data_IF_167090618169
#
_entry.id   IF_167090618169
#
_cell.length_a   1.000
_cell.length_b   1.000
_cell.length_c   1.000
_cell.angle_alpha   90.00
_cell.angle_beta   90.00
_cell.angle_gamma   90.00
#
_symmetry.space_group_name_H-M   'P 1'
#
loop_
_entity.id
_entity.type
_entity.pdbx_description
1 polymer ?
#
# COMPACT_ATOMS: atom_id res chain seq x y z
N UNK A 1 2.53 -20.33 -26.23
CA UNK A 1 2.94 -18.43 -26.04
C UNK A 1 3.78 -18.50 -24.66
N UNK A 2 5.07 -18.00 -24.70
CA UNK A 2 6.14 -18.11 -23.52
C UNK A 2 5.58 -16.75 -23.39
N UNK A 3 4.98 -16.55 -22.03
CA UNK A 3 4.69 -15.22 -21.06
C UNK A 3 6.07 -15.24 -20.31
N UNK A 4 6.93 -13.76 -20.74
CA UNK A 4 7.60 -13.31 -20.01
C UNK A 4 7.42 -13.46 -18.41
N UNK A 5 8.78 -14.16 -17.22
CA UNK A 5 8.65 -14.55 -15.77
C UNK A 5 9.15 -13.24 -15.25
N UNK A 6 8.42 -12.79 -13.82
CA UNK A 6 9.33 -11.75 -13.33
C UNK A 6 9.45 -12.29 -12.02
N UNK A 7 10.47 -12.81 -11.66
CA UNK A 7 10.77 -13.23 -10.08
C UNK A 7 11.81 -12.43 -9.43
N UNK A 8 11.33 -11.11 -9.34
CA UNK A 8 11.76 -10.03 -8.75
C UNK A 8 11.13 -10.06 -7.27
N UNK A 9 11.55 -9.47 -6.33
CA UNK A 9 10.99 -9.37 -4.57
C UNK A 9 11.17 -8.21 -4.40
N UNK A 10 9.65 -7.49 -4.19
CA UNK A 10 9.90 -5.91 -4.09
C UNK A 10 9.68 -6.25 -2.27
N UNK A 11 10.62 -5.32 -1.54
CA UNK A 11 10.48 -4.63 -0.59
C UNK A 11 9.71 -3.28 -0.02
N UNK A 12 9.09 -2.84 0.78
CA UNK A 12 8.35 -1.80 1.01
C UNK A 12 9.17 -1.02 2.32
N UNK A 13 9.89 0.46 2.20
CA UNK A 13 10.25 0.55 3.58
C UNK A 13 10.42 2.23 3.54
N UNK A 14 10.41 2.71 5.02
CA UNK A 14 10.58 3.91 5.08
C UNK A 14 11.19 4.81 4.59
N UNK A 15 11.27 6.08 4.02
CA UNK A 15 12.30 6.88 3.20
C UNK A 15 12.67 8.38 3.80
N UNK A 16 13.61 8.51 4.14
CA UNK A 16 14.25 10.05 4.11
C UNK A 16 15.57 10.26 4.39
N UNK A 17 16.68 11.15 3.61
CA UNK A 17 17.68 11.50 3.24
C UNK A 17 18.15 12.74 3.75
N UNK A 18 18.86 12.75 4.03
CA UNK A 18 19.51 14.46 4.50
C UNK A 18 21.07 14.22 5.24
N UNK A 19 22.40 15.01 4.94
CA UNK A 19 23.38 14.85 5.02
C UNK A 19 23.86 14.78 6.75
N UNK A 20 22.77 15.36 7.13
CA UNK A 20 22.42 14.90 9.01
C UNK A 20 21.92 13.73 8.86
N UNK A 21 21.88 13.45 9.95
CA UNK A 21 20.92 12.03 10.45
C UNK A 21 19.71 12.73 11.18
N UNK A 22 19.92 13.66 12.25
CA UNK A 22 18.69 13.84 13.56
C UNK A 22 17.73 15.01 12.41
N UNK A 23 18.38 15.72 11.45
CA UNK A 23 17.34 16.72 10.62
C UNK A 23 16.71 15.61 9.77
N UNK A 24 17.36 14.43 9.19
CA UNK A 24 16.37 13.28 8.20
C UNK A 24 15.43 13.14 9.30
N UNK A 25 15.69 12.27 10.51
CA UNK A 25 14.74 11.78 11.11
C UNK A 25 13.81 13.06 12.12
N UNK A 26 14.04 14.35 12.15
CA UNK A 26 13.26 15.14 12.48
C UNK A 26 12.35 15.47 11.40
N UNK A 27 12.47 15.37 9.76
CA UNK A 27 11.72 15.47 8.89
C UNK A 27 10.75 14.15 8.13
N UNK A 28 11.63 13.64 8.51
CA UNK A 28 10.39 12.00 8.03
C UNK A 28 9.94 11.62 8.75
N UNK A 29 10.31 10.79 10.09
CA UNK A 29 9.72 10.05 11.38
C UNK A 29 8.85 9.69 11.17
N UNK A 30 7.67 11.07 11.70
CA UNK A 30 6.80 11.86 12.12
C UNK A 30 5.24 11.04 10.65
N UNK A 31 5.85 11.54 9.29
CA UNK A 31 4.89 10.71 8.31
C UNK A 31 5.00 9.19 8.56
N UNK A 32 6.34 8.61 8.25
CA UNK A 32 6.05 7.55 8.53
C UNK A 32 5.02 6.45 9.82
N UNK A 33 5.65 7.42 11.02
CA UNK A 33 4.72 6.70 12.01
C UNK A 33 2.97 6.93 11.71
N UNK A 34 2.64 7.92 11.14
CA UNK A 34 1.77 8.54 10.81
C UNK A 34 0.93 7.26 9.75
N UNK A 35 1.84 7.18 8.67
CA UNK A 35 1.68 6.06 8.01
C UNK A 35 0.98 4.37 8.50
N UNK A 36 1.98 4.12 9.41
CA UNK A 36 1.46 3.19 10.37
C UNK A 36 0.37 3.38 11.08
N UNK A 37 0.30 4.56 11.45
CA UNK A 37 -1.07 4.56 12.24
C UNK A 37 -2.41 4.69 11.62
N UNK A 38 -2.27 4.85 10.06
CA UNK A 38 -3.18 4.86 8.97
C UNK A 38 -3.33 3.47 8.44
N UNK A 39 -2.49 2.49 8.47
CA UNK A 39 -2.23 0.99 8.39
C UNK A 39 -3.41 0.27 9.30
N UNK A 40 -3.35 0.75 10.75
CA UNK A 40 -4.03 0.53 11.92
C UNK A 40 -5.16 1.00 12.04
N UNK A 41 -5.42 1.93 11.68
CA UNK A 41 -6.95 2.51 11.40
C UNK A 41 -7.70 1.86 10.42
N UNK A 42 -7.27 1.83 9.23
CA UNK A 42 -7.93 0.96 7.96
C UNK A 42 -8.19 -0.39 8.41
N UNK A 43 -6.84 -1.31 8.87
CA UNK A 43 -6.68 -2.77 8.97
C UNK A 43 -7.13 -3.31 10.11
N UNK A 44 -6.73 -2.62 11.63
CA UNK A 44 -7.05 -3.16 12.36
C UNK A 44 -8.08 -2.85 13.63
N UNK A 45 -7.89 -1.33 14.08
CA UNK A 45 -8.97 -0.59 14.97
C UNK A 45 -9.92 0.81 15.02
N UNK A 46 -9.87 1.12 13.37
CA UNK A 46 -9.91 2.11 13.35
C UNK A 46 -11.91 2.15 12.59
N UNK A 47 -12.66 3.15 12.72
CA UNK A 47 -13.96 3.22 12.32
C UNK A 47 -13.83 4.48 11.11
N UNK A 48 -13.90 4.64 9.70
CA UNK A 48 -13.96 5.33 8.60
C UNK A 48 -14.87 5.91 8.45
N UNK A 49 -15.25 7.32 8.39
CA UNK A 49 -16.49 7.63 7.63
C UNK A 49 -15.97 8.73 6.59
N UNK A 50 -16.18 8.26 5.33
CA UNK A 50 -15.86 8.94 4.33
C UNK A 50 -16.45 10.26 4.13
N UNK A 51 -15.39 11.43 3.83
CA UNK A 51 -15.27 12.83 4.14
C UNK A 51 -15.85 13.40 5.92
N UNK A 52 -15.68 12.54 6.71
CA UNK A 52 -16.01 12.96 8.42
C UNK A 52 -14.56 12.68 8.87
N UNK A 53 -14.29 11.72 8.84
CA UNK A 53 -12.76 11.10 10.00
C UNK A 53 -11.82 11.63 8.78
N UNK A 54 -11.16 12.50 10.47
CA UNK A 54 -9.91 13.12 10.24
C UNK A 54 -8.75 12.26 10.85
N UNK A 55 -8.17 11.23 10.47
CA UNK A 55 -7.29 10.22 10.85
C UNK A 55 -6.09 11.04 10.80
N UNK A 56 -5.07 12.37 10.32
CA UNK A 56 -3.94 13.25 10.92
C UNK A 56 -4.55 13.74 12.05
N UNK A 57 -5.29 14.59 12.42
CA UNK A 57 -5.87 14.37 14.04
C UNK A 57 -6.32 13.47 14.91
N UNK A 58 -6.66 12.45 15.08
CA UNK A 58 -6.90 11.13 15.90
C UNK A 58 -5.38 10.89 15.90
N UNK A 59 -4.19 10.59 15.25
CA UNK A 59 -2.74 10.22 14.78
C UNK A 59 -2.37 11.58 16.07
N UNK A 60 -2.54 12.13 15.85
CA UNK A 60 -1.98 13.65 16.66
C UNK A 60 -2.37 13.43 18.06
N UNK A 61 -3.78 13.55 18.07
CA UNK A 61 -4.06 13.29 19.47
C UNK A 61 -3.60 11.96 20.23
N UNK A 62 -4.03 10.72 19.30
CA UNK A 62 -2.93 9.22 20.19
C UNK A 62 -1.45 9.04 19.98
N UNK A 63 -0.58 10.42 19.89
CA UNK A 63 0.89 9.69 19.25
C UNK A 63 1.19 9.45 20.28
N UNK A 64 1.61 9.90 21.50
CA UNK A 64 2.18 9.63 23.15
C UNK A 64 1.35 7.84 22.96
N UNK A 65 0.29 7.66 23.10
CA UNK A 65 -0.65 6.35 23.34
C UNK A 65 -0.04 5.16 21.90
N UNK A 66 0.15 6.12 21.22
CA UNK A 66 1.08 5.07 19.61
C UNK A 66 2.38 5.03 19.74
N UNK A 67 3.17 5.69 19.97
CA UNK A 67 4.46 5.29 20.38
C UNK A 67 5.20 3.91 20.67
N UNK A 68 6.15 3.27 19.73
CA UNK A 68 5.84 1.64 19.41
C UNK A 68 4.94 0.85 19.62
N UNK A 69 3.47 1.81 19.10
CA UNK A 69 2.78 0.91 18.91
C UNK A 69 2.13 0.52 17.18
N UNK A 70 3.45 1.10 16.38
CA UNK A 70 2.95 0.30 14.64
C UNK A 70 3.67 -1.32 15.00
N UNK A 71 2.67 -1.89 14.31
CA UNK A 71 2.43 -2.92 14.01
C UNK A 71 4.34 -3.21 13.07
N UNK A 72 4.57 -2.02 12.33
CA UNK A 72 5.76 -2.23 11.88
C UNK A 72 7.06 -1.96 13.16
N UNK A 73 6.92 -1.17 13.78
CA UNK A 73 7.78 -0.55 14.70
C UNK A 73 8.33 -1.57 16.16
N UNK A 74 7.01 -2.34 16.31
CA UNK A 74 6.91 -3.67 17.03
C UNK A 74 7.97 -4.56 16.27
N UNK A 75 8.20 -4.83 15.28
CA UNK A 75 8.68 -6.25 14.62
C UNK A 75 10.29 -5.59 13.92
N UNK A 76 10.66 -4.25 14.32
CA UNK A 76 11.97 -3.56 14.31
C UNK A 76 13.02 -3.94 15.21
N UNK A 77 13.84 -4.14 14.90
CA UNK A 77 15.00 -4.45 16.62
C UNK A 77 14.83 -2.47 17.44
N UNK A 78 14.51 -2.81 18.79
CA UNK A 78 15.23 -1.27 19.21
C UNK A 78 16.03 -1.26 18.94
N UNK A 79 17.38 -1.48 18.27
CA UNK A 79 18.71 -0.61 18.08
C UNK A 79 18.29 0.43 16.94
N UNK A 80 17.27 0.14 16.04
CA UNK A 80 16.89 0.96 14.69
C UNK A 80 16.01 1.78 15.19
N UNK A 81 15.67 3.12 15.46
CA UNK A 81 15.17 3.75 15.78
C UNK A 81 14.10 4.58 14.73
N UNK A 82 14.97 4.56 13.09
CA UNK A 82 14.24 5.05 12.20
C UNK A 82 14.71 4.44 10.45
N UNK A 83 14.01 2.79 10.26
CA UNK A 83 14.57 2.17 9.61
C UNK A 83 14.24 2.98 8.12
N UNK A 84 15.51 2.82 6.93
CA UNK A 84 14.97 3.79 5.77
C UNK A 84 15.37 5.34 5.90
N UNK A 85 15.67 5.77 7.15
CA UNK A 85 15.62 7.56 7.30
C UNK A 85 17.33 7.71 8.03
N UNK A 86 17.82 8.19 6.92
CA UNK A 86 18.97 8.74 7.65
C UNK A 86 20.24 9.27 6.55
N UNK A 87 21.43 9.38 6.98
CA UNK A 87 22.53 9.66 5.76
C UNK A 87 22.53 9.35 4.79
N UNK A 88 22.95 9.13 3.23
CA UNK A 88 23.36 9.07 2.20
C UNK A 88 24.39 7.48 2.40
N UNK A 89 25.26 7.40 3.71
CA UNK A 89 26.14 6.52 4.39
C UNK A 89 25.10 5.63 4.72
N UNK A 90 23.99 5.60 5.50
CA UNK A 90 23.63 5.17 6.61
C UNK A 90 22.09 4.19 5.17
N UNK A 91 21.80 5.12 4.84
CA UNK A 91 20.78 4.65 3.60
C UNK A 91 21.72 3.23 2.48
N UNK A 92 22.77 3.81 2.25
CA UNK A 92 23.22 3.03 1.34
C UNK A 92 23.75 1.01 2.37
N UNK A 93 23.94 1.60 3.44
CA UNK A 93 24.16 0.28 4.45
C UNK A 93 23.10 -0.20 4.52
N UNK A 94 21.67 0.14 4.93
CA UNK A 94 20.51 -0.30 5.19
C UNK A 94 20.24 -1.32 4.06
N UNK A 95 20.08 -0.65 2.85
CA UNK A 95 19.84 -0.94 1.72
C UNK A 95 20.83 -2.54 0.73
N UNK A 96 22.02 -2.18 1.01
CA UNK A 96 23.05 -3.25 1.14
C UNK A 96 22.25 -4.47 1.89
N UNK A 97 21.33 -4.41 2.61
CA UNK A 97 21.38 -5.64 3.79
C UNK A 97 19.76 -5.97 2.89
N UNK A 98 19.33 -5.60 2.45
CA UNK A 98 18.03 -5.99 1.32
C UNK A 98 18.79 -6.48 -0.02
N UNK A 99 19.80 -5.85 -0.35
CA UNK A 99 20.24 -6.62 -1.50
C UNK A 99 20.94 -8.01 -1.08
N UNK A 100 21.46 -8.00 -0.02
CA UNK A 100 22.43 -9.29 0.60
C UNK A 100 21.47 -10.55 0.78
N UNK A 101 19.84 -9.86 0.91
CA UNK A 101 18.76 -10.84 1.49
C UNK A 101 18.13 -11.20 0.07
N UNK A 102 18.47 -10.82 -1.20
CA UNK A 102 17.71 -11.36 -2.17
C UNK A 102 16.88 -10.39 -2.73
N UNK A 103 16.59 -8.87 -1.98
CA UNK A 103 15.22 -7.89 -2.32
C UNK A 103 16.24 -7.38 -3.32
N UNK A 104 15.27 -6.98 -4.90
CA UNK A 104 15.51 -6.93 -6.11
C UNK A 104 15.03 -5.50 -6.18
N UNK A 105 13.95 -5.30 -5.52
CA UNK A 105 13.07 -4.05 -5.46
C UNK A 105 12.86 -3.19 -4.26
N UNK A 106 13.07 -1.90 -4.10
CA UNK A 106 12.82 -1.38 -2.54
C UNK A 106 11.61 -0.02 -3.15
N UNK A 107 10.37 -0.06 -2.84
CA UNK A 107 9.54 0.99 -2.71
C UNK A 107 9.44 1.89 -1.19
N UNK A 108 9.70 2.98 -1.63
CA UNK A 108 10.09 3.79 -0.46
C UNK A 108 8.64 4.84 -0.21
N UNK A 109 8.33 5.06 0.58
CA UNK A 109 7.44 5.74 1.77
C UNK A 109 7.71 6.99 2.36
N UNK A 110 7.65 7.95 1.32
CA UNK A 110 7.66 9.18 1.31
C UNK A 110 6.50 9.71 1.49
N UNK A 111 5.95 10.04 1.05
CA UNK A 111 4.37 10.90 1.20
C UNK A 111 3.32 10.44 2.58
N UNK A 112 4.49 10.47 3.65
CA UNK A 112 3.39 9.82 5.08
C UNK A 112 2.95 11.38 5.74
N UNK A 113 1.68 11.55 6.51
CA UNK A 113 1.15 12.43 6.87
C UNK A 113 1.46 13.92 6.63
N UNK A 114 2.34 14.85 6.85
CA UNK A 114 2.35 15.99 6.25
C UNK A 114 3.98 16.40 6.29
N UNK A 115 4.46 15.90 5.49
CA UNK A 115 5.83 15.48 5.00
C UNK A 115 5.95 17.31 4.17
N UNK A 116 6.84 18.00 4.07
CA UNK A 116 6.88 19.13 3.37
C UNK A 116 7.02 18.17 2.01
N UNK A 117 6.63 19.16 0.97
CA UNK A 117 7.05 18.58 -0.84
C UNK A 117 8.70 18.65 -0.50
N UNK A 118 9.05 20.16 -0.49
CA UNK A 118 10.26 20.73 -0.18
C UNK A 118 11.48 19.68 0.36
N UNK A 119 11.20 19.27 1.47
CA UNK A 119 11.74 17.96 2.24
C UNK A 119 11.91 16.41 1.06
N UNK A 120 11.07 16.08 0.72
CA UNK A 120 10.73 15.12 -0.14
C UNK A 120 11.76 15.06 -1.46
N UNK A 121 11.83 16.61 -2.19
CA UNK A 121 12.26 16.80 -3.17
C UNK A 121 13.69 16.30 -2.34
N UNK A 122 14.13 17.56 -1.90
CA UNK A 122 15.58 17.28 -1.11
C UNK A 122 16.34 15.58 -1.41
N UNK A 123 15.33 14.71 -0.42
CA UNK A 123 16.01 13.84 -0.19
C UNK A 123 15.76 12.72 -1.72
N UNK A 124 15.07 13.31 -2.45
CA UNK A 124 14.84 12.31 -3.73
C UNK A 124 16.27 12.13 -4.25
N UNK A 125 16.59 14.14 -4.47
CA UNK A 125 17.80 14.67 -5.25
C UNK A 125 18.88 13.81 -4.71
N UNK A 126 18.82 14.01 -3.29
CA UNK A 126 20.71 13.75 -2.47
C UNK A 126 20.75 12.15 -2.80
N UNK A 127 18.96 11.48 -2.75
CA UNK A 127 19.33 9.85 -3.08
C UNK A 127 19.82 9.93 -4.48
N UNK A 128 19.33 10.11 -5.42
CA UNK A 128 19.61 9.90 -6.74
C UNK A 128 21.37 10.39 -7.12
N UNK A 129 21.77 11.13 -6.64
CA UNK A 129 22.65 11.32 -6.74
C UNK A 129 23.92 10.90 -5.53
N UNK A 130 24.02 10.64 -4.58
CA UNK A 130 24.85 10.35 -3.49
C UNK A 130 24.53 8.51 -3.24
N UNK A 131 23.66 7.98 -3.38
CA UNK A 131 23.20 6.16 -3.06
C UNK A 131 23.04 5.66 -4.48
N UNK A 132 22.39 6.21 -5.01
CA UNK A 132 21.65 5.05 -5.96
C UNK A 132 22.51 4.74 -7.56
N UNK A 133 23.69 5.23 -7.38
CA UNK A 133 24.78 4.97 -8.68
C UNK A 133 25.36 3.69 -8.06
N UNK A 134 25.55 3.68 -6.73
CA UNK A 134 26.44 2.24 -6.67
C UNK A 134 25.55 1.02 -6.60
N UNK A 135 24.28 0.84 -6.59
CA UNK A 135 23.25 0.22 -7.02
C UNK A 135 23.44 -0.06 -8.40
N UNK A 136 23.31 0.66 -8.91
CA UNK A 136 22.95 0.79 -10.75
C UNK A 136 24.07 0.78 -11.50
N UNK A 137 25.25 0.53 -10.91
CA UNK A 137 26.10 0.34 -11.96
C UNK A 137 26.76 -1.22 -11.57
N UNK A 138 25.77 -2.45 -10.84
CA UNK A 138 26.09 -3.60 -10.60
C UNK A 138 25.12 -4.38 -11.10
N UNK A 139 23.26 -3.73 -11.03
CA UNK A 139 22.32 -3.89 -11.55
C UNK A 139 22.53 -5.06 -12.43
N UNK A 140 22.82 -4.67 -13.67
CA UNK A 140 22.60 -5.70 -14.76
C UNK A 140 23.23 -6.62 -14.63
N UNK A 141 24.30 -6.71 -14.21
CA UNK A 141 24.97 -8.02 -13.84
C UNK A 141 24.41 -8.73 -12.83
N UNK A 142 23.83 -8.38 -11.64
CA UNK A 142 23.02 -8.53 -10.45
C UNK A 142 21.73 -10.07 -11.54
N UNK A 143 21.35 -8.60 -12.06
CA UNK A 143 20.18 -9.49 -12.73
C UNK A 143 20.39 -10.86 -13.52
N UNK A 144 21.29 -10.41 -14.31
CA UNK A 144 21.59 -11.67 -15.46
C UNK A 144 21.81 -12.66 -14.59
N UNK A 145 22.39 -12.90 -13.41
CA UNK A 145 23.20 -13.78 -12.49
C UNK A 145 22.03 -14.74 -11.76
N UNK A 146 21.42 -13.56 -11.92
CA UNK A 146 19.97 -14.37 -10.95
C UNK A 146 18.99 -14.71 -11.83
N UNK A 147 18.89 -14.32 -13.18
CA UNK A 147 18.05 -14.89 -14.08
C UNK A 147 18.40 -16.59 -14.95
N UNK A 148 20.13 -16.52 -14.69
CA UNK A 148 20.25 -17.32 -15.24
C UNK A 148 20.70 -18.41 -13.96
N UNK A 149 20.41 -18.00 -12.58
CA UNK A 149 20.76 -19.42 -11.64
C UNK A 149 19.13 -19.72 -11.69
N UNK A 150 18.26 -18.72 -11.58
CA UNK A 150 16.30 -19.01 -11.45
C UNK A 150 16.24 -19.89 -12.73
N UNK A 151 16.69 -19.79 -14.07
CA UNK A 151 15.98 -20.52 -15.41
C UNK A 151 15.92 -22.11 -15.19
N UNK A 152 16.47 -22.87 -14.22
CA UNK A 152 16.02 -24.47 -14.06
C UNK A 152 14.71 -24.43 -13.29
N UNK A 153 14.89 -23.86 -12.26
CA UNK A 153 13.65 -23.22 -11.52
C UNK A 153 12.09 -23.40 -11.57
N UNK A 154 12.56 -22.00 -12.26
CA UNK A 154 11.22 -21.45 -13.23
C UNK A 154 10.73 -22.39 -13.98
N UNK A 155 11.51 -22.79 -15.11
CA UNK A 155 11.30 -24.11 -15.66
C UNK A 155 9.88 -24.83 -14.89
N UNK A 156 10.69 -25.17 -13.95
CA UNK A 156 9.96 -26.47 -13.35
C UNK A 156 8.69 -25.62 -13.02
N UNK A 157 8.54 -24.70 -12.24
CA UNK A 157 7.29 -24.26 -11.69
C UNK A 157 6.62 -24.06 -12.56
N UNK A 158 6.83 -23.45 -14.01
CA UNK A 158 5.85 -23.62 -15.14
C UNK A 158 5.45 -24.82 -16.13
N UNK A 159 5.87 -25.79 -15.49
CA UNK A 159 5.16 -27.02 -16.10
C UNK A 159 4.23 -27.43 -15.11
N UNK A 160 4.35 -26.95 -13.70
CA UNK A 160 3.31 -26.99 -12.68
C UNK A 160 2.10 -26.04 -12.57
N UNK A 161 2.46 -25.12 -13.89
CA UNK A 161 1.20 -24.17 -13.65
C UNK A 161 -0.20 -24.89 -14.33
N UNK A 162 -1.19 -24.65 -13.35
CA UNK A 162 -2.46 -25.14 -14.46
C UNK A 162 -2.78 -24.23 -15.08
N UNK A 163 -2.88 -24.29 -16.46
CA UNK A 163 -3.57 -22.78 -17.19
C UNK A 163 -5.10 -23.36 -17.04
N UNK A 164 -6.00 -21.84 -17.51
CA UNK A 164 -6.99 -22.14 -17.67
C UNK A 164 -7.10 -21.63 -18.41
N UNK A 165 -8.30 -21.94 -19.25
CA UNK A 165 -8.74 -21.35 -20.46
C UNK A 165 -9.17 -19.43 -20.41
N UNK A 166 -8.90 -19.43 -21.51
CA UNK A 166 -9.41 -17.84 -21.51
C UNK A 166 -11.20 -17.99 -20.96
N UNK A 167 -11.72 -16.65 -20.60
CA UNK A 167 -13.06 -16.53 -20.48
C UNK A 167 -13.68 -16.55 -21.71
N UNK A 168 -14.80 -16.98 -22.23
CA UNK A 168 -15.70 -16.75 -23.28
C UNK A 168 -16.33 -15.56 -23.21
N UNK A 169 -16.57 -14.69 -24.06
CA UNK A 169 -17.50 -13.40 -23.87
C UNK A 169 -18.62 -13.25 -23.06
N UNK A 170 -19.38 -14.24 -23.18
CA UNK A 170 -20.44 -14.82 -22.37
C UNK A 170 -20.24 -14.98 -20.91
N UNK A 171 -19.11 -15.51 -20.34
CA UNK A 171 -18.57 -15.86 -19.13
C UNK A 171 -18.06 -14.80 -18.11
N UNK A 172 -18.02 -13.16 -19.08
CA UNK A 172 -17.26 -12.56 -18.25
C UNK A 172 -18.17 -11.55 -17.85
N UNK A 173 -18.24 -11.37 -16.55
CA UNK A 173 -19.37 -10.78 -16.40
C UNK A 173 -19.38 -8.65 -16.31
N UNK A 174 -20.40 -8.58 -16.95
CA UNK A 174 -20.61 -7.15 -16.96
C UNK A 174 -20.76 -6.65 -15.18
N UNK A 175 -19.58 -5.61 -15.13
CA UNK A 175 -18.91 -4.46 -14.27
C UNK A 175 -20.21 -3.36 -14.56
N UNK A 176 -20.89 -2.81 -13.84
CA UNK A 176 -21.66 -1.74 -13.81
C UNK A 176 -20.92 -0.78 -13.51
N UNK A 177 -21.56 0.53 -13.87
CA UNK A 177 -20.57 1.56 -13.22
C UNK A 177 -21.73 1.97 -11.89
N UNK A 178 -20.95 2.18 -10.88
CA UNK A 178 -21.72 2.43 -9.44
C UNK A 178 -22.59 3.86 -9.57
N UNK A 179 -22.83 4.47 -10.47
CA UNK A 179 -24.04 5.63 -10.78
C UNK A 179 -25.50 4.89 -11.07
N UNK A 180 -24.99 4.32 -12.17
CA UNK A 180 -26.29 2.63 -12.42
C UNK A 180 -26.80 2.01 -11.25
N UNK A 181 -25.79 1.31 -10.97
CA UNK A 181 -26.52 1.14 -9.49
C UNK A 181 -26.96 1.70 -8.37
N UNK A 182 -26.46 2.79 -8.23
CA UNK A 182 -27.35 3.38 -7.35
C UNK A 182 -28.76 4.07 -7.85
N UNK A 183 -28.76 4.23 -9.31
CA UNK A 183 -30.53 4.73 -9.56
C UNK A 183 -31.19 3.15 -10.00
N UNK A 184 -31.27 2.22 -10.07
CA UNK A 184 -31.39 0.88 -9.99
C UNK A 184 -31.69 0.97 -8.52
N UNK A 185 -31.00 1.03 -7.38
CA UNK A 185 -31.65 0.59 -6.03
C UNK A 185 -32.04 1.33 -5.47
N UNK A 186 -32.37 3.30 -5.61
CA UNK A 186 -33.35 3.70 -5.67
C UNK A 186 -34.77 3.74 -6.09
N UNK A 187 -34.70 3.22 -7.38
CA UNK A 187 -36.19 2.75 -8.31
C UNK A 187 -36.91 1.66 -7.48
N UNK A 188 -35.69 0.37 -7.20
CA UNK A 188 -36.22 -0.45 -6.18
C UNK A 188 -36.93 -0.19 -5.11
N UNK A 189 -36.12 1.03 -4.38
CA UNK A 189 -36.90 1.23 -2.92
C UNK A 189 -37.93 1.87 -2.89
N UNK A 190 -38.22 2.78 -4.06
CA UNK A 190 -39.71 3.15 -4.44
C UNK A 190 -40.66 2.03 -4.79
N UNK A 191 -39.95 1.01 -5.44
CA UNK A 191 -41.11 0.50 -6.30
C UNK A 191 -41.66 -0.26 -4.39
N UNK A 192 -40.87 -0.91 -3.87
CA UNK A 192 -40.68 -1.56 -2.76
C UNK A 192 -42.10 -0.83 -1.84
N UNK A 193 -41.57 0.26 -1.19
CA UNK A 193 -42.83 1.62 -1.12
C UNK A 193 -43.69 1.65 -1.57
N UNK A 194 -44.18 1.51 -2.72
CA UNK A 194 -45.34 1.46 -3.37
C UNK A 194 -46.30 0.00 -3.48
N UNK A 195 -45.55 -0.84 -3.15
CA UNK A 195 -45.96 -1.94 -3.06
C UNK A 195 -46.77 -2.09 -1.38
N UNK A 196 -45.48 -1.57 -0.56
CA UNK A 196 -46.24 -1.90 1.05
C UNK A 196 -47.75 -0.69 1.31
N UNK A 197 -47.41 0.43 0.50
CA UNK A 197 -48.43 1.76 0.53
C UNK A 197 -49.74 0.91 -0.15
N UNK A 198 -49.66 0.06 -1.01
CA UNK A 198 -50.99 -0.29 -2.20
C UNK A 198 -51.72 -1.61 -1.07
N UNK A 199 -50.64 -2.55 -0.41
CA UNK A 199 -51.42 -3.46 0.44
C UNK A 199 -51.59 -3.39 1.60
N UNK A 200 -51.44 -2.01 2.68
CA UNK A 200 -51.68 -1.07 3.37
C UNK A 200 -53.10 -0.10 3.10
N UNK A 201 -53.31 -0.14 2.00
CA UNK A 201 -54.76 0.80 1.44
C UNK A 201 -55.34 -0.51 0.96
N UNK A 202 -55.11 -2.20 0.71
CA UNK A 202 -55.79 -2.87 0.08
C UNK A 202 -56.38 -3.64 1.61
N UNK A 203 -55.66 -3.40 2.99
CA UNK A 203 -56.17 -4.08 4.20
C UNK A 203 -57.16 -2.82 4.84
N UNK A 204 -57.05 -1.82 4.58
CA UNK A 204 -58.12 -0.75 4.97
C UNK A 204 -59.26 -0.66 4.84
N UNK A 205 -59.01 -0.97 3.33
CA UNK A 205 -60.90 -1.40 2.67
C UNK A 205 -61.38 -3.04 2.86
N UNK A 206 -60.39 -3.41 3.65
CA UNK A 206 -61.03 -4.97 3.32
C UNK A 206 -61.98 -4.87 5.51
N UNK A 207 -61.33 -3.94 6.14
CA UNK A 207 -62.15 -3.76 7.34
C UNK A 207 -63.14 -2.72 7.80
N UNK A 208 -63.91 -2.42 6.70
CA UNK A 208 -65.15 -1.66 6.63
C UNK A 208 -66.14 -2.37 5.60
N UNK A 209 -66.73 -3.45 6.30
CA UNK A 209 -68.06 -4.29 6.15
C UNK A 209 -68.03 -5.05 7.45
#
# INVERSE_FOLDING_TARGET
MDFPINPNIAMVTSFGCHQDHDEAVKRMKEGFQFFSYGLGHHYIFGINKPGRSNIWEDFQKNKIKTEGRSTIEQRVSPDIEAPGIGTPKELTTYLKKFEKTGVDQVTFIQQGGRNKHEHICEALELFASDVMPEFKERESAREKEKMEELAPYLKEAMKRKKWMAELKDDEIPNVEALGRQIIEESKNKEAANKKKTAVFKKVSIINFF
#
